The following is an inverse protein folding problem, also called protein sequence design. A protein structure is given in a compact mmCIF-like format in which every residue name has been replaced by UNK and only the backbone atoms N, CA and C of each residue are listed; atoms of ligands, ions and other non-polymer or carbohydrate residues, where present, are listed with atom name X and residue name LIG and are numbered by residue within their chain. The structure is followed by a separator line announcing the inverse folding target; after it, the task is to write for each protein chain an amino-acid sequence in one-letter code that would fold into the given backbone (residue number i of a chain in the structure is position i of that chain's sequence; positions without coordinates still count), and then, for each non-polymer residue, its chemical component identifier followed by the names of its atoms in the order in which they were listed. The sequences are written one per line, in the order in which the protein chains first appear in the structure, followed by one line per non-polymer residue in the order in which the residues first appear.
data_IF_226510730738
#
_entry.id   IF_226510730738
#
_cell.length_a   1.000
_cell.length_b   1.000
_cell.length_c   1.000
_cell.angle_alpha   90.00
_cell.angle_beta   90.00
_cell.angle_gamma   90.00
#
_symmetry.space_group_name_H-M   'P 1'
#
loop_
_entity.id
_entity.type
_entity.pdbx_description
1 polymer ?
#
# COMPACT_ATOMS: atom_id res chain seq x y z
N UNK A 1 -24.20 13.48 1.82
CA UNK A 1 -24.57 13.65 1.19
C UNK A 1 -26.60 13.61 1.20
N UNK A 2 -27.09 12.63 2.29
CA UNK A 2 -28.19 12.31 2.09
C UNK A 2 -29.20 12.19 0.90
N UNK A 3 -30.41 12.75 0.65
CA UNK A 3 -31.24 12.54 -0.59
C UNK A 3 -30.74 13.36 -1.47
N UNK A 4 -29.98 14.26 -1.25
CA UNK A 4 -29.41 15.11 -2.46
C UNK A 4 -28.86 14.64 -3.31
N UNK A 5 -27.82 13.78 -2.48
CA UNK A 5 -26.67 13.07 -3.51
C UNK A 5 -27.65 12.12 -4.65
N UNK A 6 -28.69 11.79 -4.31
CA UNK A 6 -29.71 11.16 -5.37
C UNK A 6 -30.20 12.38 -6.43
N UNK A 7 -29.83 13.11 -6.84
CA UNK A 7 -30.39 14.23 -7.60
C UNK A 7 -29.42 14.25 -8.88
N UNK A 8 -29.83 14.39 -10.09
CA UNK A 8 -28.76 15.06 -10.67
C UNK A 8 -27.96 16.28 -11.03
N UNK A 9 -28.54 17.31 -10.41
CA UNK A 9 -27.77 18.36 -10.02
C UNK A 9 -26.51 18.26 -9.20
N UNK A 10 -26.48 17.19 -8.47
CA UNK A 10 -25.27 17.02 -7.60
C UNK A 10 -24.04 16.33 -8.41
N UNK A 11 -24.14 16.16 -9.36
CA UNK A 11 -23.13 15.80 -10.03
C UNK A 11 -23.05 13.59 -10.05
N UNK A 12 -23.57 13.15 -9.16
CA UNK A 12 -22.78 12.06 -8.62
C UNK A 12 -23.30 11.43 -10.11
N UNK A 13 -24.66 11.08 -10.56
CA UNK A 13 -24.72 10.28 -11.52
C UNK A 13 -23.61 10.16 -12.85
N UNK A 14 -23.13 11.40 -13.31
CA UNK A 14 -22.43 11.28 -14.34
C UNK A 14 -20.80 10.70 -13.60
N UNK A 15 -20.40 11.07 -12.80
CA UNK A 15 -19.33 10.81 -11.71
C UNK A 15 -19.21 9.41 -11.10
N UNK A 16 -20.49 8.69 -11.30
CA UNK A 16 -20.64 6.84 -10.96
C UNK A 16 -20.12 6.45 -12.16
N UNK A 17 -20.66 6.37 -13.35
CA UNK A 17 -20.72 5.72 -14.73
C UNK A 17 -19.47 5.97 -15.41
N UNK A 18 -18.65 7.17 -15.19
CA UNK A 18 -17.72 6.86 -16.33
C UNK A 18 -16.04 6.33 -15.01
N UNK A 19 -16.12 6.17 -13.65
CA UNK A 19 -14.45 5.12 -13.31
C UNK A 19 -15.16 4.25 -12.94
N UNK A 20 -16.47 3.60 -13.11
CA UNK A 20 -16.86 2.15 -13.24
C UNK A 20 -15.92 1.43 -14.15
N UNK A 21 -16.32 1.84 -15.43
CA UNK A 21 -15.47 1.49 -16.66
C UNK A 21 -13.99 1.39 -16.79
N UNK A 22 -12.78 2.52 -16.17
CA UNK A 22 -12.10 2.51 -15.49
C UNK A 22 -11.42 1.01 -14.38
N UNK A 23 -12.34 0.58 -13.82
CA UNK A 23 -11.76 -1.11 -13.17
C UNK A 23 -11.64 -2.08 -14.21
N UNK A 24 -12.25 -1.88 -15.28
CA UNK A 24 -11.86 -3.08 -16.22
C UNK A 24 -11.23 -2.63 -17.50
N UNK A 25 -11.16 -1.25 -17.90
CA UNK A 25 -11.11 -0.94 -19.77
C UNK A 25 -9.46 -1.08 -19.90
N UNK A 26 -8.32 -1.21 -18.98
CA UNK A 26 -6.91 -1.94 -19.14
C UNK A 26 -7.19 -3.06 -18.66
N UNK A 27 -7.30 -3.83 -18.39
CA UNK A 27 -7.36 -5.35 -17.90
C UNK A 27 -8.37 -4.99 -16.43
N UNK A 28 -8.86 -6.44 -16.08
CA UNK A 28 -9.56 -6.48 -14.84
C UNK A 28 -8.66 -5.73 -13.33
N UNK A 29 -9.65 -5.14 -12.73
CA UNK A 29 -8.18 -5.01 -11.47
C UNK A 29 -7.88 -6.49 -10.88
N UNK A 30 -8.60 -7.10 -10.45
CA UNK A 30 -8.46 -8.03 -9.15
C UNK A 30 -7.64 -8.98 -10.52
N UNK A 31 -7.28 -9.28 -12.05
CA UNK A 31 -6.55 -9.62 -12.75
C UNK A 31 -5.15 -9.14 -13.12
N UNK A 32 -5.32 -7.56 -13.10
CA UNK A 32 -3.99 -6.80 -12.83
C UNK A 32 -3.22 -7.57 -11.43
N UNK A 33 -3.57 -7.18 -10.25
CA UNK A 33 -3.22 -6.99 -8.91
C UNK A 33 -2.45 -9.01 -8.87
N UNK A 34 -3.61 -9.67 -9.11
CA UNK A 34 -3.18 -11.04 -8.94
C UNK A 34 -2.07 -11.56 -9.93
N UNK A 35 -1.73 -10.76 -11.12
CA UNK A 35 -1.22 -11.40 -12.03
C UNK A 35 0.32 -10.49 -12.05
N UNK A 36 0.13 -9.70 -13.01
CA UNK A 36 1.43 -8.84 -12.94
C UNK A 36 1.48 -7.92 -11.83
N UNK A 37 0.84 -7.38 -10.89
CA UNK A 37 1.63 -6.54 -10.10
C UNK A 37 2.27 -7.73 -8.97
N UNK A 38 1.58 -8.64 -8.40
CA UNK A 38 2.21 -9.58 -7.78
C UNK A 38 3.44 -10.39 -8.41
N UNK A 39 3.34 -10.53 -9.52
CA UNK A 39 4.74 -11.04 -10.49
C UNK A 39 5.82 -10.54 -10.26
N UNK A 40 5.50 -8.84 -10.41
CA UNK A 40 6.58 -7.79 -10.34
C UNK A 40 6.99 -7.97 -9.00
N UNK A 41 6.10 -8.00 -7.65
CA UNK A 41 6.38 -8.24 -6.56
C UNK A 41 7.56 -9.31 -6.17
N UNK A 42 7.19 -10.45 -6.85
CA UNK A 42 7.83 -11.77 -6.58
C UNK A 42 9.30 -11.43 -7.31
N UNK A 43 9.10 -10.81 -8.44
CA UNK A 43 10.57 -10.68 -9.29
C UNK A 43 11.39 -9.42 -8.12
N UNK A 44 10.85 -8.77 -7.54
CA UNK A 44 11.37 -7.36 -7.11
C UNK A 44 12.24 -8.10 -5.58
N UNK A 45 11.56 -9.00 -5.16
CA UNK A 45 12.28 -9.62 -4.11
C UNK A 45 13.36 -10.89 -4.38
N UNK A 46 13.40 -11.83 -5.39
CA UNK A 46 14.16 -11.72 -5.82
C UNK A 46 15.54 -11.05 -6.20
N UNK A 47 15.35 -10.30 -6.94
CA UNK A 47 16.23 -9.21 -7.56
C UNK A 47 16.99 -8.53 -5.81
N UNK A 48 16.15 -8.21 -5.09
CA UNK A 48 16.35 -7.59 -3.69
C UNK A 48 17.37 -8.84 -3.13
N UNK A 49 17.23 -9.97 -3.20
CA UNK A 49 17.94 -10.93 -2.57
C UNK A 49 19.51 -11.65 -3.71
N UNK A 50 19.51 -11.58 -4.36
CA UNK A 50 20.57 -10.63 -5.43
C UNK A 50 21.60 -9.99 -5.01
N UNK A 51 20.96 -9.13 -4.68
CA UNK A 51 21.61 -7.77 -4.45
C UNK A 51 22.17 -8.14 -2.68
N UNK A 52 22.14 -8.95 -2.16
CA UNK A 52 22.71 -9.04 -0.87
C UNK A 52 21.69 -7.95 0.08
N UNK A 53 20.33 -8.34 -0.09
CA UNK A 53 18.90 -7.52 0.39
C UNK A 53 18.89 -6.20 0.41
N UNK A 54 19.29 -5.73 -0.53
CA UNK A 54 19.58 -4.11 -0.70
C UNK A 54 18.60 -4.02 -2.17
N UNK A 55 17.51 -3.65 -1.96
CA UNK A 55 16.37 -2.92 -3.00
C UNK A 55 16.71 -1.78 -4.04
N UNK A 56 16.40 -2.02 -5.81
CA UNK A 56 16.92 -1.51 -6.43
C UNK A 56 16.44 0.00 -6.07
N UNK A 57 15.06 0.48 -5.67
CA UNK A 57 14.41 1.20 -5.45
C UNK A 57 14.21 1.77 -4.12
N UNK A 58 13.76 3.50 -3.15
CA UNK A 58 13.14 3.52 -2.07
C UNK A 58 12.18 2.98 -1.59
N UNK A 59 11.11 3.13 -2.85
CA UNK A 59 10.12 2.33 -2.93
C UNK A 59 9.54 1.53 -2.09
N UNK A 60 10.93 0.52 -2.39
CA UNK A 60 10.72 -1.37 -2.41
C UNK A 60 11.59 -1.71 -1.00
N UNK A 61 11.89 -0.69 -0.32
CA UNK A 61 13.25 -0.96 0.53
C UNK A 61 12.37 -1.74 1.64
N UNK A 62 11.11 -1.88 1.92
CA UNK A 62 10.44 -2.70 3.15
C UNK A 62 10.51 -4.47 2.58
N UNK A 63 11.10 -4.80 0.80
CA UNK A 63 11.41 -5.93 0.71
C UNK A 63 12.99 -6.36 1.27
N UNK A 64 13.53 -5.40 1.59
CA UNK A 64 15.01 -5.86 2.47
C UNK A 64 14.60 -6.39 4.00
N UNK A 65 13.45 -6.45 4.62
CA UNK A 65 13.34 -6.80 5.86
C UNK A 65 13.18 -8.35 5.64
N UNK A 66 12.64 -8.69 4.27
CA UNK A 66 12.35 -10.33 3.89
C UNK A 66 13.36 -10.81 2.80
N UNK A 67 14.50 -9.91 2.72
CA UNK A 67 15.26 -10.61 1.83
C UNK A 67 15.89 -11.73 1.93
N UNK A 68 16.53 -11.65 3.97
CA UNK A 68 17.08 -12.81 4.61
C UNK A 68 15.94 -13.69 4.40
N UNK A 69 16.42 -15.26 4.56
CA UNK A 69 15.74 -16.33 4.82
C UNK A 69 15.38 -17.09 5.57
N UNK A 70 15.91 -16.42 6.88
CA UNK A 70 15.61 -17.05 8.51
C UNK A 70 15.44 -15.78 9.64
N UNK A 71 14.31 -15.95 10.06
CA UNK A 71 13.96 -15.11 10.99
C UNK A 71 13.37 -13.45 10.81
N UNK A 72 13.06 -13.47 9.64
CA UNK A 72 12.31 -11.97 8.77
C UNK A 72 11.01 -11.87 9.88
N UNK A 73 10.49 -13.28 9.69
CA UNK A 73 8.61 -12.48 10.17
C UNK A 73 9.18 -12.53 11.71
N UNK A 74 9.84 -13.33 12.74
CA UNK A 74 10.03 -12.71 14.12
C UNK A 74 10.53 -11.33 14.16
N UNK A 75 11.41 -10.83 13.25
CA UNK A 75 11.88 -9.61 13.22
C UNK A 75 11.11 -8.23 12.79
N UNK A 76 10.32 -8.63 11.95
CA UNK A 76 8.98 -7.87 11.69
C UNK A 76 8.08 -8.27 12.94
N UNK A 77 7.46 -8.80 13.47
CA UNK A 77 6.52 -8.90 14.62
C UNK A 77 7.19 -7.98 15.83
N UNK A 78 8.37 -8.30 16.21
CA UNK A 78 9.36 -7.66 17.59
C UNK A 78 9.64 -6.01 16.90
N UNK A 79 9.99 -6.02 15.60
CA UNK A 79 9.53 -4.19 15.51
C UNK A 79 7.88 -3.60 15.57
N UNK A 80 6.98 -4.27 15.20
CA UNK A 80 5.85 -4.03 15.54
C UNK A 80 5.02 -4.28 16.88
N UNK A 81 6.21 -4.77 17.48
CA UNK A 81 5.63 -4.56 18.96
C UNK A 81 6.25 -4.00 19.61
N UNK A 82 7.79 -2.94 19.07
CA UNK A 82 7.62 -1.86 19.77
C UNK A 82 7.77 -0.58 19.18
N UNK A 83 5.86 -0.48 18.86
CA UNK A 83 5.50 0.80 18.32
C UNK A 83 4.48 1.19 19.52
N UNK A 84 5.09 2.35 20.16
CA UNK A 84 4.13 3.15 21.11
C UNK A 84 3.01 4.08 20.32
N UNK A 85 1.97 4.23 21.31
CA UNK A 85 1.28 5.46 21.19
C UNK A 85 1.98 6.94 20.74
N UNK A 86 2.54 7.66 20.67
CA UNK A 86 3.04 8.22 20.45
C UNK A 86 3.86 8.28 19.68
N UNK A 87 4.86 6.89 18.81
CA UNK A 87 4.85 6.72 17.30
C UNK A 87 3.79 6.76 16.37
N UNK A 88 2.38 6.47 16.89
CA UNK A 88 1.53 6.81 15.99
C UNK A 88 1.02 8.13 15.47
N UNK A 89 1.46 8.85 16.33
CA UNK A 89 1.59 10.36 15.59
C UNK A 89 2.42 11.11 14.44
N UNK A 90 3.86 10.03 14.47
CA UNK A 90 4.80 10.02 13.44
C UNK A 90 4.47 9.56 11.96
N UNK A 91 3.97 10.27 11.23
CA UNK A 91 3.91 9.57 10.13
C UNK A 91 4.87 8.58 9.63
N UNK A 92 6.44 8.71 9.57
CA UNK A 92 7.30 7.14 9.62
C UNK A 92 7.10 6.19 10.35
N UNK A 93 6.29 6.00 11.22
CA UNK A 93 6.38 5.00 12.29
C UNK A 93 4.95 4.12 11.43
N UNK A 94 3.59 4.75 11.10
CA UNK A 94 2.99 4.23 10.16
C UNK A 94 3.02 3.76 8.78
N UNK A 95 4.15 4.85 8.58
CA UNK A 95 4.60 4.04 7.36
C UNK A 95 4.80 2.91 6.86
N UNK A 96 5.95 2.73 7.88
CA UNK A 96 6.73 1.08 8.03
C UNK A 96 6.12 0.33 8.57
N UNK A 97 4.65 0.54 9.12
CA UNK A 97 3.84 -0.63 9.65
C UNK A 97 3.06 -0.52 8.37
N UNK A 98 2.94 -0.04 6.91
CA UNK A 98 2.10 0.04 5.91
C UNK A 98 2.99 -1.18 5.60
N UNK A 99 4.68 -1.07 5.66
CA UNK A 99 6.02 -1.73 4.94
C UNK A 99 5.96 -2.99 5.27
N UNK A 100 5.58 -2.95 6.64
CA UNK A 100 5.63 -4.33 7.39
C UNK A 100 4.64 -5.34 6.59
N UNK A 101 3.43 -4.69 7.25
CA UNK A 101 2.21 -5.56 6.14
C UNK A 101 2.45 -5.75 5.05
N UNK A 102 3.12 -5.06 4.23
CA UNK A 102 3.61 -5.18 2.67
C UNK A 102 4.35 -6.23 2.41
N UNK A 103 5.40 -6.18 3.62
CA UNK A 103 6.68 -7.99 3.33
C UNK A 103 6.39 -8.70 3.72
N UNK A 104 5.15 -8.70 4.79
CA UNK A 104 4.98 -10.18 5.25
C UNK A 104 3.99 -10.71 4.04
N UNK A 105 3.07 -10.08 3.50
CA UNK A 105 2.46 -10.42 2.48
C UNK A 105 2.83 -11.11 1.18
N UNK A 106 3.73 -10.14 0.88
CA UNK A 106 4.90 -10.86 -0.47
C UNK A 106 5.52 -11.98 -0.26
N UNK A 107 6.01 -12.04 1.51
CA UNK A 107 6.88 -13.14 2.18
C UNK A 107 6.34 -14.27 1.65
N UNK A 108 4.44 -14.58 2.31
CA UNK A 108 3.91 -15.62 2.24
C UNK A 108 3.81 -16.48 0.88
N UNK A 109 3.04 -15.02 -0.25
CA UNK A 109 3.03 -15.00 -1.41
C UNK A 109 4.40 -15.70 -1.91
N UNK A 110 5.48 -15.36 -1.55
CA UNK A 110 6.99 -16.34 -2.05
C UNK A 110 6.68 -17.65 -1.65
N UNK A 111 6.25 -17.74 -0.46
CA UNK A 111 6.49 -19.10 0.34
C UNK A 111 5.98 -20.12 -0.52
N UNK A 112 4.28 -19.35 -0.61
CA UNK A 112 3.76 -20.12 -1.26
C UNK A 112 3.84 -20.60 -2.46
N UNK A 113 3.98 -19.79 -3.70
CA UNK A 113 4.81 -20.21 -4.80
C UNK A 113 6.08 -20.71 -4.99
N UNK A 114 6.71 -21.33 -4.10
CA UNK A 114 8.06 -21.79 -3.81
C UNK A 114 7.69 -23.20 -3.37
N UNK A 115 6.71 -23.53 -3.00
CA UNK A 115 5.84 -24.92 -2.45
C UNK A 115 5.67 -25.52 -4.19
N UNK A 116 6.26 -27.08 -3.89
CA UNK A 116 6.10 -28.10 -4.91
C UNK A 116 4.31 -28.16 -4.98
N UNK A 117 3.52 -27.82 -5.72
CA UNK A 117 2.12 -28.45 -5.91
C UNK A 117 2.01 -28.29 -6.87
N UNK A 118 0.96 -29.48 -7.27
CA UNK A 118 0.60 -29.67 -8.53
C UNK A 118 -0.82 -28.45 -8.93
N UNK A 119 -0.11 -28.07 -10.25
CA UNK A 119 -1.14 -27.23 -10.83
C UNK A 119 -2.35 -27.23 -11.12
N UNK A 120 -3.01 -28.38 -10.54
CA UNK A 120 -4.53 -29.02 -10.49
C UNK A 120 -5.04 -29.15 -9.49
N UNK A 121 -4.53 -28.40 -8.34
CA UNK A 121 -5.13 -28.41 -7.40
C UNK A 121 -5.90 -27.10 -6.91
N UNK A 122 -7.01 -27.03 -7.16
CA UNK A 122 -7.93 -25.71 -7.65
C UNK A 122 -8.14 -24.62 -5.89
N UNK A 123 -7.42 -25.63 -5.09
CA UNK A 123 -7.07 -24.73 -3.53
C UNK A 123 -6.06 -24.21 -3.55
N UNK A 124 -5.22 -24.66 -4.58
CA UNK A 124 -3.57 -23.46 -4.18
C UNK A 124 -4.09 -22.80 -5.17
N UNK A 125 -4.63 -22.84 -6.23
CA UNK A 125 -5.01 -21.54 -7.19
C UNK A 125 -5.58 -20.35 -6.57
N UNK A 126 -6.57 -20.74 -5.85
CA UNK A 126 -8.06 -20.16 -4.99
C UNK A 126 -6.72 -19.11 -4.29
N UNK A 127 -5.67 -20.02 -3.41
CA UNK A 127 -4.89 -18.96 -2.04
C UNK A 127 -4.07 -18.29 -2.90
N UNK A 128 -3.39 -18.86 -4.06
CA UNK A 128 -2.73 -17.88 -5.03
C UNK A 128 -3.25 -16.71 -5.22
N UNK A 129 -4.49 -16.85 -5.96
CA UNK A 129 -4.73 -15.68 -6.07
C UNK A 129 -5.31 -14.59 -4.81
N UNK A 130 -5.90 -14.97 -3.88
CA UNK A 130 -6.03 -14.45 -2.95
C UNK A 130 -4.80 -13.78 -2.62
N UNK A 131 -3.36 -14.40 -1.97
CA UNK A 131 -2.28 -14.00 -1.66
C UNK A 131 -1.52 -12.97 -2.39
N UNK A 132 -2.15 -12.96 -3.77
CA UNK A 132 -1.36 -11.97 -4.90
C UNK A 132 -2.13 -10.65 -5.05
N UNK A 133 -3.34 -10.76 -4.72
CA UNK A 133 -4.39 -9.64 -4.61
C UNK A 133 -3.82 -8.59 -3.50
N UNK A 134 -3.90 -9.67 -2.02
CA UNK A 134 -3.55 -9.08 -0.85
C UNK A 134 -2.26 -8.51 -0.45
N UNK A 135 -1.47 -9.21 -1.19
CA UNK A 135 0.25 -8.27 -1.37
C UNK A 135 0.17 -7.28 -2.05
N UNK A 136 -0.23 -7.39 -3.44
CA UNK A 136 -0.54 -6.18 -4.43
C UNK A 136 -1.12 -5.07 -3.59
N UNK A 137 -2.43 -5.73 -3.10
CA UNK A 137 -2.99 -4.20 -2.47
C UNK A 137 -2.35 -3.62 -1.08
N UNK A 138 -1.81 -4.39 -0.17
CA UNK A 138 -0.88 -3.71 0.47
C UNK A 138 0.61 -2.78 -0.47
N UNK A 139 1.14 -3.37 -1.43
CA UNK A 139 2.22 -2.44 -2.31
C UNK A 139 1.41 -1.92 -2.19
N UNK A 140 0.35 -1.59 -3.18
CA UNK A 140 -0.35 -0.29 -3.91
C UNK A 140 -0.64 0.72 -2.50
N UNK A 141 -1.28 0.33 -1.50
CA UNK A 141 -1.48 1.35 -0.22
C UNK A 141 0.01 2.15 0.31
N UNK A 142 0.85 1.28 0.47
CA UNK A 142 2.07 1.36 0.48
C UNK A 142 2.81 2.48 -0.02
N UNK A 143 2.65 2.00 -1.03
CA UNK A 143 3.56 2.70 -2.13
C UNK A 143 2.59 4.45 -2.60
N UNK A 144 1.30 4.31 -2.32
CA UNK A 144 0.74 5.45 -2.31
C UNK A 144 1.19 6.11 -1.59
N UNK A 145 1.60 5.90 -0.30
CA UNK A 145 1.89 6.36 1.41
C UNK A 145 2.77 6.98 1.46
N UNK A 146 3.76 6.33 0.84
CA UNK A 146 5.26 6.56 0.27
C UNK A 146 5.42 7.69 0.07
N UNK A 147 4.89 7.91 -1.39
CA UNK A 147 4.63 8.86 -2.40
C UNK A 147 4.68 9.99 -1.69
N UNK A 148 3.10 9.96 -0.83
CA UNK A 148 2.35 11.05 -0.22
C UNK A 148 3.41 11.67 0.73
N UNK A 149 4.23 10.71 1.91
CA UNK A 149 4.86 11.06 2.88
C UNK A 149 6.14 11.94 1.89
N UNK A 150 6.77 11.27 1.35
CA UNK A 150 8.00 11.80 0.44
C UNK A 150 7.55 13.26 0.16
N UNK A 151 6.66 13.59 -1.01
CA UNK A 151 6.28 14.99 -1.26
C UNK A 151 5.73 15.91 -0.01
N UNK A 152 5.61 15.28 1.39
CA UNK A 152 5.03 16.10 2.56
C UNK A 152 6.27 16.33 3.47
N UNK A 153 7.40 15.72 3.22
CA UNK A 153 8.71 15.88 3.44
C UNK A 153 9.72 16.71 2.50
N UNK A 154 9.72 16.66 1.53
CA UNK A 154 10.03 17.16 0.48
C UNK A 154 8.95 19.12 0.68
N UNK A 155 8.36 19.16 0.73
CA UNK A 155 7.29 20.53 1.15
C UNK A 155 7.71 21.16 2.11
N UNK A 156 8.15 20.49 3.50
CA UNK A 156 8.76 20.80 4.65
C UNK A 156 10.08 21.22 4.70
N UNK A 157 11.20 20.74 3.80
CA UNK A 157 12.52 21.30 3.48
C UNK A 157 12.43 22.25 2.40
N UNK A 158 11.68 22.49 1.89
CA UNK A 158 11.99 23.13 0.20
C UNK A 158 11.47 24.89 0.90
N UNK A 159 12.22 25.66 0.55
CA UNK A 159 11.93 27.13 0.53
C UNK A 159 10.30 27.56 -0.12
N UNK A 160 10.15 28.87 -0.01
CA UNK A 160 8.81 29.09 -0.78
C UNK A 160 9.31 29.49 -2.47
N UNK A 161 10.18 30.27 -2.26
CA UNK A 161 10.57 30.52 -3.74
C UNK A 161 10.81 29.13 -4.55
N UNK A 162 11.49 28.06 -4.34
CA UNK A 162 11.53 26.56 -4.51
C UNK A 162 10.08 25.97 -4.90
N UNK A 163 9.24 25.97 -4.00
CA UNK A 163 7.73 25.44 -4.68
C UNK A 163 7.38 26.28 -5.02
N UNK A 164 7.41 27.59 -5.42
CA UNK A 164 6.42 28.66 -6.45
C UNK A 164 7.26 28.60 -7.77
N UNK A 165 8.47 28.02 -8.08
CA UNK A 165 8.75 27.12 -9.60
C UNK A 165 8.49 26.00 -9.28
N UNK A 166 8.01 25.02 -8.80
CA UNK A 166 8.06 23.88 -9.04
C UNK A 166 6.40 23.28 -9.62
N UNK A 167 5.95 24.10 -8.63
CA UNK A 167 4.09 24.06 -8.57
C UNK A 167 3.36 25.46 -9.13
N UNK A 168 3.67 26.47 -9.43
CA UNK A 168 3.66 27.62 -9.91
C UNK A 168 2.74 28.76 -8.89
N UNK A 169 2.71 27.72 -7.09
CA UNK A 169 1.87 28.58 -6.19
C UNK A 169 2.81 28.55 -5.21
N UNK A 170 2.91 29.76 -4.45
CA UNK A 170 3.40 29.49 -3.03
C UNK A 170 3.22 28.87 -2.39
N UNK A 171 3.54 27.56 -1.71
CA UNK A 171 3.23 26.80 -0.67
C UNK A 171 3.48 27.91 1.05
N UNK A 172 2.47 27.71 1.66
CA UNK A 172 2.75 28.14 3.06
C UNK A 172 2.82 27.20 4.05
N UNK A 173 3.16 27.90 4.86
CA UNK A 173 3.32 26.82 6.06
C UNK A 173 2.00 26.01 6.81
N UNK A 174 0.51 26.86 6.49
CA UNK A 174 -0.69 25.83 6.72
C UNK A 174 -0.65 25.33 5.59
N UNK A 175 -0.71 25.28 4.67
CA UNK A 175 -0.83 24.30 3.43
C UNK A 175 0.06 23.21 3.93
N UNK A 176 1.15 23.01 3.98
CA UNK A 176 1.93 21.81 4.49
C UNK A 176 1.44 21.22 5.99
N UNK A 177 1.48 21.89 7.11
CA UNK A 177 0.62 21.62 8.11
C UNK A 177 -0.56 20.52 7.58
N UNK A 178 -1.92 21.34 6.79
CA UNK A 178 -2.79 20.86 6.58
C UNK A 178 -2.48 19.35 5.63
N UNK A 179 -1.60 19.66 4.83
CA UNK A 179 -1.36 18.41 3.99
C UNK A 179 -0.86 16.73 4.90
N UNK A 180 0.56 17.28 6.01
CA UNK A 180 0.42 16.73 6.85
C UNK A 180 -0.42 15.90 7.78
N UNK A 181 -1.19 16.50 7.80
CA UNK A 181 -2.90 16.29 9.16
C UNK A 181 -3.00 15.27 8.33
N UNK A 182 -3.45 15.02 7.07
CA UNK A 182 -4.44 14.11 5.49
C UNK A 182 -3.34 13.13 5.63
N UNK A 183 -2.03 13.52 5.38
CA UNK A 183 -1.21 12.08 5.39
C UNK A 183 -1.30 11.26 6.58
N UNK A 184 -1.34 11.80 7.60
CA UNK A 184 -1.27 10.93 9.54
C UNK A 184 -2.91 10.73 9.01
N UNK A 185 -4.00 10.89 8.53
CA UNK A 185 -5.07 10.53 8.30
C UNK A 185 -5.56 9.41 7.99
N UNK A 186 -4.69 9.48 6.45
CA UNK A 186 -4.83 8.57 5.48
C UNK A 186 -3.92 7.19 5.87
N UNK A 187 -2.65 7.45 6.31
CA UNK A 187 -2.20 6.33 7.42
C UNK A 187 -2.67 5.71 8.36
N UNK A 188 -3.64 6.38 9.52
CA UNK A 188 -3.92 5.64 10.44
C UNK A 188 -5.08 5.01 9.78
N UNK A 189 -5.62 5.33 8.61
CA UNK A 189 -6.79 4.97 8.26
C UNK A 189 -6.54 3.23 7.54
N UNK A 190 -5.45 3.34 6.82
CA UNK A 190 -4.96 2.04 6.31
C UNK A 190 -4.25 1.37 7.14
N UNK A 191 -3.56 1.77 8.49
CA UNK A 191 -2.85 0.80 9.84
C UNK A 191 -4.06 -0.25 10.51
N UNK A 192 -5.62 0.90 11.05
CA UNK A 192 -6.10 0.83 11.85
C UNK A 192 -7.53 0.03 11.68
N UNK A 193 -8.09 0.82 10.19
CA UNK A 193 -9.43 0.54 10.05
C UNK A 193 -9.23 -0.43 9.35
N UNK A 194 -8.55 -1.39 8.69
CA UNK A 194 -9.21 -2.14 7.60
C UNK A 194 -10.13 -3.35 8.52
N UNK A 195 -11.06 -3.24 8.58
CA UNK A 195 -12.13 -4.01 8.79
C UNK A 195 -12.70 -4.38 7.72
N UNK A 196 -12.41 -5.25 6.94
CA UNK A 196 -12.90 -6.58 6.67
C UNK A 196 -12.80 -7.70 6.87
N UNK A 197 -13.44 -7.46 8.61
CA UNK A 197 -13.88 -8.82 8.99
C UNK A 197 -15.06 -9.23 7.98
N UNK A 198 -15.45 -10.31 7.06
CA UNK A 198 -16.56 -10.35 6.78
C UNK A 198 -17.77 -10.70 7.85
N UNK A 199 -18.66 -10.06 7.73
CA UNK A 199 -19.75 -10.27 8.96
C UNK A 199 -20.39 -11.77 8.76
N UNK A 200 -20.14 -12.47 9.76
CA UNK A 200 -20.54 -13.75 9.55
C UNK A 200 -22.19 -13.72 9.99
N UNK A 201 -22.91 -13.15 8.55
CA UNK A 201 -23.88 -13.15 8.33
C UNK A 201 -24.58 -14.50 7.46
N UNK A 202 -24.73 -16.05 8.24
CA UNK A 202 -25.53 -16.63 7.39
C UNK A 202 -25.08 -18.04 8.34
N UNK A 203 -26.10 -18.03 9.57
CA UNK A 203 -26.67 -18.98 10.42
C UNK A 203 -27.52 -18.99 11.03
#
# INVERSE_FOLDING_TARGET
MGGHGFSQASGFDFERNQPNAGLIYEGKNSMLLAGPSAQFLIKQLHETRKRKGKAIRPELAYLEWISGASGAVEDISKRMQTITAEQFEKPRALLDLLGCRAALLVNRLAQHRSESHSREDGVYEHIDTNLAVRASTAHGVYLLAYAFHDLVEQLMSSDATSTKVRFGVSVQHTHVAALDSLLRFYLLQNCLLSQDAPTASAA
#
